data_IF_801844580579
#
_entry.id   IF_801844580579
#
_cell.length_a   1.000
_cell.length_b   1.000
_cell.length_c   1.000
_cell.angle_alpha   90.00
_cell.angle_beta   90.00
_cell.angle_gamma   90.00
#
_symmetry.space_group_name_H-M   'P 1'
#
loop_
_entity.id
_entity.type
_entity.pdbx_description
1 polymer ?
#
# COMPACT_ATOMS: atom_id res chain seq x y z
N UNK A 1 -18.55 -19.41 11.25
CA UNK A 1 -17.67 -18.36 11.41
C UNK A 1 -18.32 -17.37 10.78
N UNK A 2 -18.77 -15.90 11.32
CA UNK A 2 -19.83 -14.87 10.61
C UNK A 2 -18.13 -13.98 9.78
N UNK A 3 -18.39 -13.68 8.86
CA UNK A 3 -17.76 -13.05 7.90
C UNK A 3 -17.67 -11.31 8.24
N UNK A 4 -18.68 -11.17 8.96
CA UNK A 4 -19.08 -9.89 8.77
C UNK A 4 -18.83 -8.69 10.48
N UNK A 5 -17.44 -9.55 11.36
CA UNK A 5 -16.75 -8.79 11.90
C UNK A 5 -15.95 -8.24 11.87
N UNK A 6 -16.29 -7.35 10.73
CA UNK A 6 -14.88 -6.56 10.34
C UNK A 6 -14.12 -5.10 11.20
N UNK A 7 -13.94 -5.72 11.85
CA UNK A 7 -13.25 -4.64 13.25
C UNK A 7 -12.71 -3.44 12.11
N UNK A 8 -13.63 -2.08 13.14
CA UNK A 8 -13.08 -1.00 12.66
C UNK A 8 -11.51 -0.67 12.64
N UNK A 9 -10.89 -0.57 12.01
CA UNK A 9 -8.95 -0.22 11.95
C UNK A 9 -8.55 0.33 12.69
N UNK A 10 -8.84 0.33 13.82
CA UNK A 10 -8.21 1.81 14.74
C UNK A 10 -6.44 1.80 15.00
N UNK A 11 -5.74 2.73 14.08
CA UNK A 11 -4.51 3.06 13.47
C UNK A 11 -4.45 4.03 13.43
N UNK A 12 -4.79 5.90 14.63
CA UNK A 12 -4.06 6.30 15.47
C UNK A 12 -3.43 5.60 15.79
N UNK A 13 -2.03 7.02 16.45
CA UNK A 13 -0.42 6.44 17.09
C UNK A 13 0.39 5.39 16.72
N UNK A 14 -0.09 5.10 15.38
CA UNK A 14 0.33 3.37 14.96
C UNK A 14 1.59 3.97 13.76
N UNK A 15 2.72 2.52 13.75
CA UNK A 15 3.48 2.78 12.55
C UNK A 15 3.23 1.49 12.12
N UNK A 16 3.38 2.24 10.01
CA UNK A 16 2.79 0.89 9.31
C UNK A 16 3.77 0.94 8.16
N UNK A 17 3.99 -0.26 7.70
CA UNK A 17 5.09 -0.17 6.53
C UNK A 17 3.65 -0.11 5.30
N UNK A 18 4.59 0.33 4.51
CA UNK A 18 3.45 0.11 3.24
C UNK A 18 4.50 -0.31 1.90
N UNK A 19 4.59 -1.01 1.27
CA UNK A 19 4.84 -1.31 0.05
C UNK A 19 4.27 -0.93 -1.17
N UNK A 20 5.39 -0.49 -2.42
CA UNK A 20 4.82 0.61 -3.37
C UNK A 20 4.47 1.73 -2.88
N UNK A 21 4.75 1.90 -1.85
CA UNK A 21 4.20 3.66 -1.10
C UNK A 21 4.60 4.89 -2.16
N UNK A 22 4.97 4.66 -3.23
CA UNK A 22 5.18 6.02 -4.61
C UNK A 22 4.64 5.15 -5.64
N UNK A 23 4.11 4.55 -5.80
CA UNK A 23 3.48 3.36 -6.83
C UNK A 23 1.97 4.49 -6.83
N UNK A 24 1.16 4.14 -7.81
CA UNK A 24 -0.16 4.54 -8.13
C UNK A 24 -1.26 4.73 -6.98
N UNK A 25 -1.50 2.96 -6.56
CA UNK A 25 -2.27 2.65 -5.39
C UNK A 25 -1.44 3.06 -4.03
N UNK A 26 -0.11 2.30 -3.55
CA UNK A 26 0.12 3.20 -2.65
C UNK A 26 0.72 4.61 -1.93
N UNK A 27 0.86 5.07 -3.34
CA UNK A 27 0.76 6.86 -3.24
C UNK A 27 -0.57 7.37 -2.17
N UNK A 28 -1.71 6.83 -3.00
CA UNK A 28 -3.13 7.28 -2.75
C UNK A 28 -3.99 6.56 -1.33
N UNK A 29 -3.28 5.37 -0.93
CA UNK A 29 -3.33 4.73 0.28
C UNK A 29 -3.03 5.21 1.29
N UNK A 30 -1.29 6.22 1.63
CA UNK A 30 -0.39 6.27 2.30
C UNK A 30 -1.89 7.57 2.22
N UNK A 31 -1.97 8.87 1.71
CA UNK A 31 -2.35 9.85 1.69
C UNK A 31 -3.81 9.57 2.51
N UNK A 32 -4.58 8.59 2.38
CA UNK A 32 -6.31 8.32 2.56
C UNK A 32 -5.90 7.86 4.12
N UNK A 33 -4.54 7.19 4.63
CA UNK A 33 -4.67 6.78 5.86
C UNK A 33 -4.45 8.09 6.94
N UNK A 34 -3.31 8.99 6.39
CA UNK A 34 -2.87 9.55 7.46
C UNK A 34 -3.50 10.48 7.32
N UNK A 35 -4.85 11.14 6.11
CA UNK A 35 -6.21 11.65 6.46
C UNK A 35 -6.84 11.30 7.63
N UNK A 36 -7.09 9.94 7.60
CA UNK A 36 -8.39 9.28 8.36
C UNK A 36 -7.61 9.30 9.84
N UNK A 37 -6.57 8.87 10.00
CA UNK A 37 -5.58 8.17 11.61
C UNK A 37 -4.82 9.67 12.26
N UNK A 38 -4.89 9.75 13.25
CA UNK A 38 -4.48 11.02 13.80
C UNK A 38 -3.31 10.29 14.23
N UNK A 39 -1.99 10.97 14.06
CA UNK A 39 -0.70 10.47 15.03
C UNK A 39 0.04 9.04 14.40
N UNK A 40 -0.77 8.81 12.81
CA UNK A 40 0.04 7.66 11.80
C UNK A 40 0.88 8.13 11.98
N UNK A 41 2.18 7.42 11.97
CA UNK A 41 3.82 7.41 11.16
C UNK A 41 3.21 6.02 10.13
N UNK A 42 3.67 6.41 8.70
CA UNK A 42 3.81 5.62 7.57
C UNK A 42 5.66 5.71 7.19
N UNK A 43 5.88 4.45 7.47
CA UNK A 43 7.17 4.03 6.38
C UNK A 43 7.01 2.95 4.75
N UNK A 44 7.37 3.98 4.51
CA UNK A 44 6.96 3.43 2.85
C UNK A 44 8.37 2.64 2.38
N UNK A 45 8.26 1.39 1.70
CA UNK A 45 8.85 0.82 0.89
C UNK A 45 9.09 0.53 -0.39
N UNK A 46 9.87 1.20 -1.28
CA UNK A 46 9.39 1.05 -2.77
C UNK A 46 10.30 0.38 -3.49
N UNK A 47 10.47 -0.37 -4.87
CA UNK A 47 11.16 -1.18 -5.17
C UNK A 47 10.81 -0.01 -6.88
N UNK A 48 11.65 1.12 -6.89
CA UNK A 48 11.80 1.79 -7.99
C UNK A 48 12.69 1.04 -9.29
N UNK A 49 12.41 -0.30 -9.28
CA UNK A 49 13.05 -1.04 -10.33
C UNK A 49 11.68 -0.44 -11.53
N UNK A 50 12.02 -0.59 -12.34
CA UNK A 50 11.00 -0.33 -14.14
C UNK A 50 11.13 -2.19 -14.33
N UNK A 51 10.71 -2.75 -13.12
CA UNK A 51 9.99 -4.20 -13.45
C UNK A 51 9.26 -5.02 -14.23
N UNK A 52 9.04 -4.66 -15.25
CA UNK A 52 8.76 -4.84 -16.49
C UNK A 52 9.46 -4.84 -17.60
N UNK A 53 11.04 -5.21 -17.92
CA UNK A 53 11.45 -5.29 -18.98
C UNK A 53 9.95 -5.77 -20.04
N UNK A 54 9.72 -5.06 -20.92
CA UNK A 54 8.96 -5.45 -21.74
C UNK A 54 8.97 -6.74 -22.54
N UNK A 55 10.17 -7.55 -21.94
CA UNK A 55 10.23 -8.99 -22.44
C UNK A 55 9.57 -9.95 -22.14
N UNK A 56 8.60 -9.78 -21.11
CA UNK A 56 7.24 -10.79 -20.79
C UNK A 56 6.19 -10.51 -21.99
N UNK A 57 6.61 -10.11 -22.89
CA UNK A 57 5.61 -9.58 -24.03
C UNK A 57 5.80 -10.91 -25.00
N UNK A 58 7.17 -11.66 -25.14
CA UNK A 58 7.49 -12.72 -25.79
C UNK A 58 6.91 -14.51 -25.45
N UNK A 59 5.92 -14.53 -24.59
CA UNK A 59 5.79 -15.32 -24.02
C UNK A 59 4.77 -16.34 -24.58
N UNK A 60 3.95 -15.54 -25.62
CA UNK A 60 2.79 -15.36 -26.74
C UNK A 60 2.81 -15.89 -27.98
N UNK A 61 3.58 -16.09 -28.39
CA UNK A 61 4.08 -16.63 -30.09
C UNK A 61 4.74 -17.90 -30.20
#
# INVERSE_FOLDING_TARGET
MNYNDKSNLVLNNKTILVTGAAGFIGSNLVLSLIKKFKGLTVAGLDNMNDYYDVSLKEYSL
#
